data_IF_728567167887
#
_entry.id   IF_728567167887
#
_cell.length_a   1.000
_cell.length_b   1.000
_cell.length_c   1.000
_cell.angle_alpha   90.00
_cell.angle_beta   90.00
_cell.angle_gamma   90.00
#
_symmetry.space_group_name_H-M   'P 1'
#
loop_
_entity.id
_entity.type
_entity.pdbx_description
1 polymer ?
#
# COMPACT_ATOMS: atom_id res chain seq x y z
N UNK A 1 10.18 -13.09 -4.42
CA UNK A 1 8.73 -14.40 -4.22
C UNK A 1 8.13 -15.28 -5.30
N UNK A 2 8.29 -16.32 -5.20
CA UNK A 2 7.47 -16.97 -6.46
C UNK A 2 6.43 -17.70 -6.93
N UNK A 3 5.40 -17.36 -7.59
CA UNK A 3 4.20 -17.81 -7.94
C UNK A 3 3.60 -18.58 -6.80
N UNK A 4 4.40 -20.17 -6.29
CA UNK A 4 3.57 -20.98 -5.87
C UNK A 4 3.54 -20.51 -4.49
N UNK A 5 4.63 -19.66 -3.99
CA UNK A 5 4.96 -19.03 -2.57
C UNK A 5 3.40 -17.64 -2.75
N UNK A 6 3.56 -16.91 -3.89
CA UNK A 6 2.17 -16.10 -3.78
C UNK A 6 1.32 -16.67 -3.65
N UNK A 7 0.62 -17.86 -4.08
CA UNK A 7 -0.48 -18.85 -4.35
C UNK A 7 -0.76 -19.19 -2.76
N UNK A 8 0.14 -19.69 -2.14
CA UNK A 8 0.12 -20.41 -0.83
C UNK A 8 0.14 -19.42 0.29
N UNK A 9 0.42 -18.28 0.84
CA UNK A 9 0.45 -17.33 1.06
C UNK A 9 -0.93 -16.67 1.06
N UNK A 10 -1.68 -16.45 0.18
CA UNK A 10 -3.00 -16.35 0.01
C UNK A 10 -4.31 -17.40 -0.24
N UNK A 11 -3.87 -19.00 0.18
CA UNK A 11 -4.79 -19.99 0.18
C UNK A 11 -5.14 -20.36 -0.70
N UNK A 12 -4.66 -20.07 -2.02
CA UNK A 12 -5.13 -20.56 -3.18
C UNK A 12 -3.61 -21.45 -3.98
N UNK A 13 -4.37 -22.53 -4.67
CA UNK A 13 -3.43 -23.43 -5.18
C UNK A 13 -2.61 -22.33 -6.65
N UNK A 14 -1.20 -22.46 -7.21
CA UNK A 14 -0.43 -22.62 -8.27
C UNK A 14 -1.42 -21.55 -9.41
N UNK A 15 -1.62 -23.72 -9.86
CA UNK A 15 -2.52 -23.14 -11.30
C UNK A 15 -4.15 -22.18 -11.22
N UNK A 16 -4.47 -21.96 -9.77
CA UNK A 16 -5.14 -21.39 -9.59
C UNK A 16 -4.82 -19.85 -9.57
N UNK A 17 -3.69 -19.49 -9.23
CA UNK A 17 -3.11 -17.75 -9.42
C UNK A 17 -2.80 -17.79 -10.77
N UNK A 18 -1.86 -18.48 -11.39
CA UNK A 18 -1.68 -18.89 -13.01
C UNK A 18 -2.70 -18.64 -13.95
N UNK A 19 -4.06 -18.49 -13.65
CA UNK A 19 -4.92 -18.86 -14.02
C UNK A 19 -5.36 -16.88 -13.92
N UNK A 20 -5.64 -16.52 -13.20
CA UNK A 20 -6.04 -15.10 -12.54
C UNK A 20 -5.59 -14.19 -12.89
N UNK A 21 -3.24 -14.67 -13.16
CA UNK A 21 -2.59 -13.51 -14.21
C UNK A 21 -2.85 -13.64 -15.32
N UNK A 22 -3.35 -14.07 -15.67
CA UNK A 22 -4.11 -14.27 -17.51
C UNK A 22 -5.05 -13.98 -17.91
N UNK A 23 -5.98 -13.56 -16.84
CA UNK A 23 -7.61 -13.13 -17.13
C UNK A 23 -8.46 -13.75 -17.30
N UNK A 24 -7.78 -15.13 -16.76
CA UNK A 24 -9.24 -16.46 -17.05
C UNK A 24 -10.01 -16.66 -15.89
N UNK A 25 -9.92 -15.93 -14.75
CA UNK A 25 -10.65 -15.72 -13.38
C UNK A 25 -10.24 -15.16 -12.56
N UNK A 26 -11.03 -14.72 -12.26
CA UNK A 26 -10.76 -13.19 -11.04
C UNK A 26 -11.54 -13.25 -9.94
N UNK A 27 -10.39 -13.19 -8.89
CA UNK A 27 -10.29 -13.14 -7.72
C UNK A 27 -11.35 -13.05 -6.96
N UNK A 28 -11.84 -13.64 -5.53
CA UNK A 28 -12.77 -13.19 -4.65
C UNK A 28 -12.49 -11.83 -4.23
N UNK A 29 -13.16 -10.52 -3.49
CA UNK A 29 -13.29 -9.85 -2.78
C UNK A 29 -11.78 -9.95 -1.64
N UNK A 30 -12.17 -11.19 -0.80
CA UNK A 30 -11.16 -11.94 0.14
C UNK A 30 -9.85 -12.23 -0.19
N UNK A 31 -10.13 -12.76 -1.15
CA UNK A 31 -8.25 -12.89 -2.27
C UNK A 31 -7.55 -11.85 -2.88
N UNK A 32 -8.65 -10.91 -3.42
CA UNK A 32 -7.70 -10.09 -3.68
C UNK A 32 -7.52 -8.97 -2.65
N UNK A 33 -8.14 -8.93 -1.33
CA UNK A 33 -7.33 -8.73 0.05
C UNK A 33 -5.82 -9.00 0.55
N UNK A 34 -6.01 -10.61 0.11
CA UNK A 34 -4.92 -10.77 0.75
C UNK A 34 -3.69 -11.10 -0.01
N UNK A 35 -4.39 -10.39 -1.78
CA UNK A 35 -3.17 -9.88 -2.87
C UNK A 35 -3.01 -8.76 -1.94
N UNK A 36 -3.72 -7.93 -2.23
CA UNK A 36 -2.99 -6.43 -1.32
C UNK A 36 -1.86 -6.77 -0.46
N UNK A 37 -2.21 -7.32 0.71
CA UNK A 37 -1.10 -7.28 1.54
C UNK A 37 -0.34 -8.07 1.41
N UNK A 38 -0.60 -9.61 0.64
CA UNK A 38 0.92 -10.25 0.56
C UNK A 38 1.73 -9.37 -0.58
N UNK A 39 1.16 -8.72 -1.52
CA UNK A 39 2.51 -7.66 -2.25
C UNK A 39 2.41 -6.40 -2.19
N UNK A 40 2.13 -5.89 -0.85
CA UNK A 40 2.04 -4.62 -0.80
C UNK A 40 1.47 -3.68 -1.25
N UNK A 41 0.64 -3.96 -2.00
CA UNK A 41 0.02 -3.57 -3.73
C UNK A 41 -1.36 -2.97 -3.18
N UNK A 42 -2.21 -1.67 -3.08
CA UNK A 42 -3.40 -1.27 -3.11
C UNK A 42 -4.26 -1.76 -4.23
N UNK A 43 -5.55 -2.21 -3.46
CA UNK A 43 -6.45 -2.98 -4.71
C UNK A 43 -6.92 -2.31 -5.69
N UNK A 44 -6.39 -0.89 -5.80
CA UNK A 44 -6.68 -0.01 -7.19
C UNK A 44 -5.84 -0.46 -7.78
N UNK A 45 -4.58 -0.42 -7.34
CA UNK A 45 -2.95 -0.99 -8.25
C UNK A 45 -3.26 -2.32 -8.90
N UNK A 46 -4.05 -3.17 -7.90
CA UNK A 46 -4.18 -5.01 -8.39
C UNK A 46 -5.34 -4.77 -9.28
N UNK A 47 -6.23 -3.93 -9.24
CA UNK A 47 -7.17 -3.97 -10.41
C UNK A 47 -7.26 -2.57 -11.69
N UNK A 48 -5.83 -1.97 -11.65
CA UNK A 48 -5.63 -1.00 -12.85
C UNK A 48 -6.72 0.08 -12.53
N UNK A 49 -7.32 0.61 -11.50
CA UNK A 49 -8.02 1.52 -11.62
C UNK A 49 -7.14 2.79 -10.91
N UNK A 50 -6.14 2.60 -9.95
CA UNK A 50 -5.69 3.55 -9.90
C UNK A 50 -5.13 4.98 -10.58
N UNK A 51 -5.43 5.82 -9.97
CA UNK A 51 -5.19 7.32 -11.00
C UNK A 51 -3.80 7.47 -11.70
N UNK A 52 -3.80 7.74 -12.77
CA UNK A 52 -2.77 7.73 -13.56
C UNK A 52 -1.51 8.74 -12.96
N UNK A 53 -1.87 9.27 -12.07
CA UNK A 53 -0.79 9.99 -11.01
C UNK A 53 -0.18 9.71 -9.99
N UNK A 54 -0.48 8.21 -9.80
CA UNK A 54 -0.07 7.27 -8.62
C UNK A 54 0.75 5.98 -9.11
N UNK A 55 0.56 5.75 -10.34
CA UNK A 55 1.16 4.73 -10.14
C UNK A 55 2.95 4.74 -10.67
N UNK A 56 3.35 4.76 -9.12
CA UNK A 56 4.74 4.30 -8.71
C UNK A 56 4.90 2.87 -9.52
N UNK A 57 5.54 2.52 -10.70
CA UNK A 57 5.90 1.20 -10.85
C UNK A 57 6.81 0.37 -9.58
N UNK A 58 6.25 -0.92 -9.63
CA UNK A 58 6.29 -1.97 -8.68
C UNK A 58 7.65 -1.99 -8.15
N UNK A 59 8.35 -1.17 -7.21
CA UNK A 59 9.60 -0.98 -6.74
C UNK A 59 9.14 -1.95 -5.64
N UNK A 60 10.35 -3.21 -5.61
CA UNK A 60 10.70 -4.03 -4.84
C UNK A 60 11.02 -3.23 -4.03
N UNK A 61 10.47 -3.33 -2.70
CA UNK A 61 10.56 -2.69 -1.44
C UNK A 61 11.61 -1.54 -1.87
N UNK A 62 11.64 -0.11 -2.25
CA UNK A 62 11.95 0.96 -1.37
C UNK A 62 10.94 2.22 -0.96
N UNK A 63 9.96 1.95 -0.29
CA UNK A 63 9.07 3.04 -0.33
C UNK A 63 9.56 4.03 1.45
N UNK A 64 10.21 2.92 2.01
CA UNK A 64 10.37 3.47 3.23
C UNK A 64 11.52 4.45 3.10
N UNK A 65 12.29 4.89 2.33
CA UNK A 65 13.37 5.42 2.21
C UNK A 65 12.97 6.96 1.07
N UNK A 66 11.84 6.93 0.76
CA UNK A 66 11.13 8.17 0.17
C UNK A 66 10.28 8.99 1.10
N UNK A 67 10.25 8.27 2.95
CA UNK A 67 9.92 9.02 3.94
C UNK A 67 11.74 10.30 3.99
N UNK A 68 11.37 11.21 4.40
CA UNK A 68 12.51 12.18 3.84
C UNK A 68 13.07 12.37 5.31
N UNK A 69 14.03 12.42 5.82
CA UNK A 69 14.14 12.54 6.90
C UNK A 69 13.28 13.49 8.16
N UNK A 70 12.93 14.37 7.44
CA UNK A 70 12.05 15.65 7.75
C UNK A 70 10.69 14.87 8.27
N UNK A 71 10.17 13.82 7.13
CA UNK A 71 8.69 13.30 7.87
C UNK A 71 8.82 12.38 8.85
N UNK A 72 9.88 11.38 9.18
CA UNK A 72 10.32 10.72 10.13
C UNK A 72 10.44 11.50 11.42
N UNK A 73 11.38 13.16 11.34
CA UNK A 73 10.99 13.50 12.50
C UNK A 73 10.23 14.26 12.59
N UNK A 74 9.72 14.56 11.95
CA UNK A 74 7.62 14.97 12.39
C UNK A 74 7.36 13.80 12.95
N UNK A 75 6.99 12.81 11.77
CA UNK A 75 6.14 12.10 12.96
C UNK A 75 6.63 11.71 14.14
N UNK A 76 8.09 11.37 14.67
CA UNK A 76 8.59 11.00 16.05
C UNK A 76 8.46 12.62 17.08
N UNK A 77 8.26 13.38 16.67
CA UNK A 77 7.52 15.14 17.52
C UNK A 77 6.29 14.63 17.61
N UNK A 78 5.42 14.46 16.59
CA UNK A 78 4.18 14.06 16.86
C UNK A 78 3.77 13.44 17.47
N UNK A 79 4.22 12.25 18.08
CA UNK A 79 3.73 10.79 18.99
C UNK A 79 3.92 11.32 20.49
N UNK A 80 4.75 12.48 20.56
CA UNK A 80 5.01 13.24 21.81
C UNK A 80 3.98 14.10 22.16
N UNK A 81 3.39 14.53 21.86
CA UNK A 81 2.20 16.01 22.16
C UNK A 81 0.95 14.99 22.58
N UNK A 82 0.33 15.89 23.15
CA UNK A 82 -1.43 15.72 23.74
C UNK A 82 -1.71 16.38 22.31
N UNK A 83 -3.20 15.89 23.04
CA UNK A 83 -3.88 16.31 21.42
C UNK A 83 -4.25 17.37 21.35
N UNK A 84 -4.32 18.74 22.26
CA UNK A 84 -4.18 20.13 21.67
C UNK A 84 -2.96 20.55 21.21
N UNK A 85 -1.58 20.19 21.78
CA UNK A 85 -0.47 20.39 20.38
C UNK A 85 -0.53 20.03 19.36
N UNK A 86 -1.67 18.66 19.66
CA UNK A 86 -1.95 17.62 17.65
C UNK A 86 -2.56 18.31 17.00
N UNK A 87 -3.28 18.97 17.77
CA UNK A 87 -4.60 19.55 17.16
C UNK A 87 -4.18 21.17 16.30
N UNK A 88 -3.53 21.62 17.08
CA UNK A 88 -2.40 23.00 16.55
C UNK A 88 -1.57 22.10 15.40
N UNK A 89 -1.07 21.33 15.73
CA UNK A 89 0.28 21.10 14.46
C UNK A 89 -0.47 20.61 13.27
N UNK A 90 -1.53 20.13 13.07
CA UNK A 90 -2.67 19.62 12.23
C UNK A 90 -3.25 21.36 11.29
N UNK A 91 -3.85 21.90 11.98
CA UNK A 91 -4.03 23.78 11.73
C UNK A 91 -3.19 24.28 10.91
N UNK A 92 -1.77 24.60 11.24
CA UNK A 92 -0.63 24.45 10.32
C UNK A 92 -0.50 23.89 9.11
N UNK A 93 -0.59 22.64 8.78
CA UNK A 93 -0.24 21.96 8.46
C UNK A 93 -1.23 22.24 7.37
N UNK A 94 -2.97 22.63 7.24
CA UNK A 94 -3.74 22.70 6.65
C UNK A 94 -3.72 24.29 6.27
N UNK A 95 -3.41 24.75 7.21
CA UNK A 95 -2.71 26.55 6.05
C UNK A 95 -1.50 26.15 5.32
N UNK A 96 -0.49 25.47 5.18
CA UNK A 96 0.48 25.26 4.85
C UNK A 96 -0.11 24.51 3.30
N UNK A 97 -0.90 23.97 2.98
CA UNK A 97 -1.31 22.93 1.70
C UNK A 97 -2.85 23.79 1.34
N UNK A 98 -3.08 24.88 1.58
CA UNK A 98 -4.37 25.88 0.91
C UNK A 98 -3.38 26.77 -0.56
#
# INVERSE_FOLDING_TARGET
>A
MTRAEVAERVGLVEPAYRRMERGKVLPSVTVLHRLSLTLGLSPEVLLGTAPQGTAKKPSRAPLLDAETAELRRLLALARKLDAEKLDALLHVADALTR
#
